data_IF_019306190075
#
_entry.id   IF_019306190075
#
_cell.length_a   1.000
_cell.length_b   1.000
_cell.length_c   1.000
_cell.angle_alpha   90.00
_cell.angle_beta   90.00
_cell.angle_gamma   90.00
#
_symmetry.space_group_name_H-M   'P 1'
#
loop_
_entity.id
_entity.type
_entity.pdbx_description
1 polymer ?
#
# COMPACT_ATOMS: atom_id res chain seq x y z
N UNK A 1 -25.21 -7.64 -8.30
CA UNK A 1 -23.40 -7.37 -7.85
C UNK A 1 -23.09 -7.59 -6.60
N UNK A 2 -21.92 -8.03 -6.90
CA UNK A 2 -21.28 -8.28 -5.26
C UNK A 2 -20.68 -6.66 -4.58
N UNK A 3 -20.81 -6.60 -3.31
CA UNK A 3 -20.72 -5.83 -2.07
C UNK A 3 -19.22 -5.41 -2.46
N UNK A 4 -18.44 -4.28 -2.25
CA UNK A 4 -16.98 -3.81 -2.01
C UNK A 4 -16.39 -3.53 -0.51
N UNK A 5 -15.82 -5.09 -0.16
CA UNK A 5 -15.47 -4.70 1.35
C UNK A 5 -14.13 -4.11 1.30
N UNK A 6 -14.01 -3.27 2.33
CA UNK A 6 -12.24 -2.68 2.66
C UNK A 6 -11.91 -3.12 3.62
N UNK A 7 -10.53 -4.10 3.39
CA UNK A 7 -9.98 -4.48 4.72
C UNK A 7 -8.48 -3.54 5.01
N UNK A 8 -8.19 -3.72 6.08
CA UNK A 8 -7.11 -2.91 6.81
C UNK A 8 -6.28 -4.10 6.46
N UNK A 9 -5.36 -3.70 5.67
CA UNK A 9 -3.76 -4.44 5.60
C UNK A 9 -3.10 -4.53 7.03
N UNK A 10 -2.95 -5.56 7.97
CA UNK A 10 -1.93 -6.19 9.16
C UNK A 10 -0.61 -7.14 8.66
N UNK A 11 0.46 -6.84 9.05
CA UNK A 11 1.50 -7.72 9.40
C UNK A 11 1.73 -7.96 7.72
N UNK A 12 3.05 -8.78 7.86
CA UNK A 12 3.90 -9.05 6.93
C UNK A 12 3.42 -9.51 5.50
N UNK A 13 2.41 -10.39 5.80
CA UNK A 13 1.31 -11.25 4.97
C UNK A 13 0.80 -10.31 3.65
N UNK A 14 0.13 -9.41 4.88
CA UNK A 14 -1.10 -8.71 4.02
C UNK A 14 -0.31 -7.36 3.15
N UNK A 15 0.74 -6.98 4.09
CA UNK A 15 1.99 -6.88 2.96
C UNK A 15 2.18 -6.54 2.17
N UNK A 16 2.87 -7.93 1.48
CA UNK A 16 3.24 -8.83 0.92
C UNK A 16 1.85 -8.64 -0.44
N UNK A 17 0.46 -8.86 -0.16
CA UNK A 17 -0.58 -9.26 -0.52
C UNK A 17 -0.93 -7.54 -1.66
N UNK A 18 -0.49 -6.54 -0.56
CA UNK A 18 -0.90 -5.14 -1.05
C UNK A 18 0.30 -4.40 -2.47
N UNK A 19 1.10 -4.79 -2.10
CA UNK A 19 2.35 -4.90 -3.05
C UNK A 19 2.24 -5.66 -4.41
N UNK A 20 1.63 -7.07 -4.10
CA UNK A 20 2.11 -7.55 -4.89
C UNK A 20 0.63 -7.49 -6.23
N UNK A 21 -0.52 -6.94 -5.61
CA UNK A 21 -1.98 -6.11 -5.81
C UNK A 21 -1.74 -4.87 -7.16
N UNK A 22 -0.75 -3.85 -6.31
CA UNK A 22 -0.50 -3.15 -7.49
C UNK A 22 0.14 -2.95 -8.18
N UNK A 23 1.58 -4.49 -8.08
CA UNK A 23 2.27 -4.83 -9.29
C UNK A 23 1.20 -5.43 -10.58
N UNK A 24 0.52 -6.58 -9.97
CA UNK A 24 -1.23 -6.69 -11.21
C UNK A 24 -1.83 -5.94 -11.84
N UNK A 25 -1.89 -4.61 -11.23
CA UNK A 25 -2.27 -3.82 -11.69
C UNK A 25 -1.42 -3.08 -12.93
N UNK A 26 -0.20 -2.85 -12.42
CA UNK A 26 0.89 -1.75 -13.34
C UNK A 26 1.17 -2.80 -14.85
N UNK A 27 1.45 -4.39 -14.33
CA UNK A 27 1.82 -5.39 -15.95
C UNK A 27 0.86 -5.39 -16.52
N UNK A 28 -0.72 -4.92 -16.41
CA UNK A 28 -1.52 -4.48 -17.85
C UNK A 28 -1.25 -3.53 -18.44
N UNK A 29 -0.37 -2.49 -17.76
CA UNK A 29 0.04 -1.42 -18.73
C UNK A 29 0.73 -1.80 -20.07
N UNK A 30 1.13 -1.23 -21.37
CA UNK A 30 2.23 -1.98 -22.84
C UNK A 30 3.61 -1.52 -22.09
N UNK A 31 3.60 -0.47 -21.58
CA UNK A 31 4.99 0.48 -21.73
C UNK A 31 5.46 0.52 -19.94
N UNK A 32 4.85 -0.01 -18.75
CA UNK A 32 5.47 -0.27 -17.76
C UNK A 32 6.71 -1.03 -17.13
N UNK A 33 7.88 -0.64 -16.61
CA UNK A 33 8.73 -1.03 -16.15
C UNK A 33 8.62 -1.24 -14.48
N UNK A 34 8.45 -2.62 -14.23
CA UNK A 34 8.28 -2.91 -12.61
C UNK A 34 9.28 -2.46 -11.98
N UNK A 35 9.45 -1.79 -10.96
CA UNK A 35 10.10 -1.51 -9.68
C UNK A 35 10.70 -2.78 -9.26
N UNK A 36 11.73 -3.09 -8.38
CA UNK A 36 12.48 -3.94 -7.43
C UNK A 36 11.01 -4.21 -6.42
N UNK A 37 10.63 -5.79 -6.66
CA UNK A 37 9.52 -6.31 -5.67
C UNK A 37 9.93 -6.20 -4.14
N UNK A 38 11.32 -6.62 -3.44
CA UNK A 38 12.04 -6.10 -2.19
C UNK A 38 11.84 -4.61 -1.99
N UNK A 39 12.46 -3.87 -2.69
CA UNK A 39 11.90 -2.26 -2.73
C UNK A 39 10.78 -1.64 -2.77
N UNK A 40 9.70 -2.29 -3.14
CA UNK A 40 8.33 -2.05 -3.05
C UNK A 40 7.80 -2.07 -1.73
N UNK A 41 8.22 -3.57 -1.25
CA UNK A 41 7.96 -4.38 0.09
C UNK A 41 8.44 -3.72 1.34
N UNK A 42 10.26 -3.27 1.19
CA UNK A 42 10.59 -2.37 2.19
C UNK A 42 10.00 -1.01 2.14
N UNK A 43 9.65 -0.43 1.31
CA UNK A 43 8.64 1.05 1.16
C UNK A 43 7.46 0.82 1.98
N UNK A 44 6.89 -0.32 2.19
CA UNK A 44 5.95 -0.29 3.24
C UNK A 44 5.71 -0.78 4.55
N UNK A 45 7.10 -1.63 4.68
CA UNK A 45 7.37 -1.84 5.86
C UNK A 45 7.98 -0.82 7.18
N UNK A 46 7.07 -0.90 7.93
CA UNK A 46 7.61 0.32 9.59
C UNK A 46 8.87 0.21 9.64
N UNK A 47 9.07 -1.15 9.50
CA UNK A 47 10.87 -1.82 10.61
C UNK A 47 12.04 -1.30 9.18
N UNK A 48 11.52 -1.06 8.04
CA UNK A 48 12.62 -0.62 7.20
C UNK A 48 12.28 1.00 6.72
N UNK A 49 11.07 1.18 6.60
CA UNK A 49 11.15 3.06 6.63
C UNK A 49 10.96 3.84 7.07
N UNK A 50 12.47 4.88 6.79
CA UNK A 50 11.58 5.88 8.45
C UNK A 50 10.64 6.51 8.28
N UNK A 51 9.89 6.78 7.06
CA UNK A 51 8.69 7.63 7.35
C UNK A 51 7.83 7.33 8.14
N UNK A 52 7.66 6.29 8.26
CA UNK A 52 6.75 5.29 9.25
C UNK A 52 7.45 5.92 11.18
N UNK A 53 8.25 6.24 11.24
CA UNK A 53 9.08 6.90 12.59
C UNK A 53 8.11 8.29 12.97
N UNK A 54 7.60 9.05 11.93
CA UNK A 54 6.62 10.00 12.19
C UNK A 54 5.68 10.43 11.50
N UNK A 55 5.26 9.13 9.88
CA UNK A 55 3.75 8.98 9.96
C UNK A 55 3.22 8.10 10.38
N UNK A 56 1.63 8.33 10.32
CA UNK A 56 0.66 7.07 10.68
C UNK A 56 0.11 7.12 9.89
N UNK A 57 0.36 5.61 9.13
CA UNK A 57 0.43 4.95 7.91
C UNK A 57 -0.89 3.92 7.71
N UNK A 58 -1.65 3.59 6.89
CA UNK A 58 -2.57 2.50 6.93
C UNK A 58 -3.04 2.24 5.55
N UNK A 59 -2.62 1.01 4.84
CA UNK A 59 -3.15 0.67 3.62
C UNK A 59 -3.92 -0.31 3.63
N UNK A 60 -4.75 -0.28 2.67
CA UNK A 60 -6.27 -0.51 2.49
C UNK A 60 -5.97 -1.63 1.36
N UNK A 61 -6.94 -3.17 0.81
CA UNK A 61 -7.04 -3.64 0.13
C UNK A 61 -9.04 -3.84 -0.07
N UNK A 62 -9.26 -3.28 -1.26
CA UNK A 62 -10.93 -3.50 -1.02
C UNK A 62 -11.06 -4.86 -2.07
N UNK A 63 -11.91 -5.22 -1.94
CA UNK A 63 -12.31 -7.05 -2.08
C UNK A 63 -13.77 -6.96 -2.94
N UNK A 64 -13.72 -7.40 -3.90
CA UNK A 64 -15.12 -7.54 -4.37
C UNK A 64 -15.99 -9.13 -4.64
N UNK A 65 -16.67 -9.73 -3.86
CA UNK A 65 -16.51 -11.22 -4.13
C UNK A 65 -15.41 -12.02 -4.04
N UNK A 66 -14.68 -11.75 -2.86
CA UNK A 66 -13.44 -11.94 -2.32
C UNK A 66 -11.94 -11.67 -3.27
N UNK A 67 -12.55 -11.48 -4.21
CA UNK A 67 -11.80 -10.75 -5.04
C UNK A 67 -10.80 -9.24 -5.11
N UNK A 68 -9.41 -9.47 -5.05
CA UNK A 68 -9.10 -8.13 -4.55
C UNK A 68 -9.25 -7.08 -5.92
N UNK A 69 -9.23 -6.16 -5.44
CA UNK A 69 -10.15 -4.76 -6.38
C UNK A 69 -9.25 -3.72 -6.76
N UNK A 70 -8.74 -3.20 -5.88
CA UNK A 70 -8.26 -2.11 -5.67
C UNK A 70 -7.04 -2.08 -4.33
N UNK A 71 -6.44 -0.93 -4.37
CA UNK A 71 -6.03 -0.36 -2.77
C UNK A 71 -5.55 0.95 -2.83
N UNK A 72 -5.22 0.88 -1.96
CA UNK A 72 -4.77 2.81 -1.14
C UNK A 72 -4.44 2.87 0.08
N UNK A 73 -3.36 3.53 0.23
CA UNK A 73 -2.35 3.94 1.41
C UNK A 73 -2.73 5.46 1.56
N UNK A 74 -3.12 5.37 2.93
CA UNK A 74 -3.42 7.09 3.61
C UNK A 74 -2.29 7.03 4.98
N UNK A 75 -1.78 7.99 4.66
CA UNK A 75 -0.53 8.38 5.28
C UNK A 75 -0.61 9.88 6.04
N UNK A 76 -0.74 9.87 7.66
CA UNK A 76 -0.95 11.79 8.01
C UNK A 76 0.87 11.81 8.48
N UNK A 77 1.40 12.45 7.66
CA UNK A 77 2.79 13.32 8.54
C UNK A 77 2.86 14.33 9.24
N UNK A 78 3.05 13.34 10.43
CA UNK A 78 3.14 14.18 11.50
C UNK A 78 4.17 15.72 11.80
N UNK A 79 5.36 15.27 10.73
CA UNK A 79 6.54 16.39 11.03
C UNK A 79 5.81 17.56 10.13
N UNK A 80 5.29 17.48 8.53
CA UNK A 80 4.80 18.35 8.05
C UNK A 80 4.18 19.51 8.66
N UNK A 81 2.97 18.34 9.71
CA UNK A 81 1.92 19.23 10.40
C UNK A 81 2.84 20.29 11.48
N UNK A 82 4.31 20.02 11.79
CA UNK A 82 4.75 20.87 12.91
C UNK A 82 5.90 21.96 12.01
N UNK A 83 6.34 21.78 10.57
CA UNK A 83 6.37 23.07 9.98
C UNK A 83 5.77 24.48 9.22
N UNK A 84 6.72 25.59 9.76
CA UNK A 84 6.00 26.70 9.45
C UNK A 84 5.69 26.50 7.99
N UNK A 85 4.67 27.70 7.56
CA UNK A 85 3.84 27.37 6.92
C UNK A 85 4.75 28.47 5.71
#
# INVERSE_FOLDING_TARGET
MAEIVIVPVSGKQQRAAFVDLGRAFSDRLPNFVPQIRSEQLELVDPDKNPFFGHARVQLFIAHRGGKPVGRISAHIDALALAMPA
#
